data_IF_215165693731
#
_entry.id   IF_215165693731
#
_cell.length_a   1.000
_cell.length_b   1.000
_cell.length_c   1.000
_cell.angle_alpha   90.00
_cell.angle_beta   90.00
_cell.angle_gamma   90.00
#
_symmetry.space_group_name_H-M   'P 1'
#
loop_
_entity.id
_entity.type
_entity.pdbx_description
1 polymer ?
#
# COMPACT_ATOMS: atom_id res chain seq x y z
N UNK A 1 3.67 4.10 -9.01
CA UNK A 1 4.79 3.46 -7.78
C UNK A 1 4.46 2.90 -6.65
N UNK A 2 4.26 1.75 -6.24
CA UNK A 2 3.45 1.28 -4.80
C UNK A 2 4.63 1.63 -3.91
N UNK A 3 4.46 2.37 -2.88
CA UNK A 3 5.42 2.79 -2.12
C UNK A 3 4.88 2.19 -0.07
N UNK A 4 4.48 1.05 -0.25
CA UNK A 4 3.85 0.42 0.75
C UNK A 4 5.31 0.70 1.79
N UNK A 5 6.55 0.82 1.77
CA UNK A 5 7.60 0.44 2.52
C UNK A 5 8.40 1.45 3.39
N UNK A 6 7.26 2.74 3.17
CA UNK A 6 7.99 4.11 3.83
C UNK A 6 7.18 5.12 4.93
N UNK A 7 6.18 4.36 5.27
CA UNK A 7 5.60 4.64 6.06
C UNK A 7 5.55 4.19 7.57
N UNK A 8 5.41 5.59 8.32
CA UNK A 8 5.04 5.70 9.57
C UNK A 8 3.53 5.67 9.78
N UNK A 9 3.24 4.77 10.28
CA UNK A 9 1.41 4.81 10.35
C UNK A 9 1.01 6.35 11.07
N UNK A 10 1.98 6.63 11.78
CA UNK A 10 1.46 7.62 13.08
C UNK A 10 1.69 9.48 12.11
N UNK A 11 1.98 9.16 10.57
CA UNK A 11 1.91 10.24 9.86
C UNK A 11 -0.04 10.15 9.17
N UNK A 12 -0.70 9.46 8.86
CA UNK A 12 -2.22 9.49 8.03
C UNK A 12 -3.33 9.77 9.22
N UNK A 13 -2.45 9.79 10.47
CA UNK A 13 -3.91 9.82 11.48
C UNK A 13 -3.70 11.34 12.31
N UNK A 14 -2.81 11.98 11.99
CA UNK A 14 -2.55 13.58 13.19
C UNK A 14 -3.37 14.08 13.04
N UNK A 15 -4.78 14.08 11.70
CA UNK A 15 -5.33 15.57 11.43
C UNK A 15 -6.59 15.28 11.75
N UNK A 16 -7.15 14.19 11.45
CA UNK A 16 -8.81 13.63 11.33
C UNK A 16 -9.81 13.92 12.54
N UNK A 17 -9.88 14.35 13.66
CA UNK A 17 -10.59 14.43 14.88
C UNK A 17 -10.21 15.59 15.65
N UNK A 18 -11.09 16.57 15.84
CA UNK A 18 -11.42 17.64 16.33
C UNK A 18 -13.12 17.77 16.76
N UNK A 19 -14.00 16.45 16.90
CA UNK A 19 -15.10 16.62 17.46
C UNK A 19 -15.56 14.98 17.78
N UNK A 20 -15.53 14.71 18.93
CA UNK A 20 -16.92 13.62 20.17
C UNK A 20 -15.79 13.37 21.05
N UNK A 21 -15.58 14.16 22.07
CA UNK A 21 -15.91 14.10 23.23
C UNK A 21 -17.17 13.75 23.73
N UNK A 22 -17.65 12.84 23.54
CA UNK A 22 -18.32 11.90 25.05
C UNK A 22 -18.65 10.58 24.40
N UNK A 23 -18.18 9.42 25.55
CA UNK A 23 -18.23 8.38 25.82
C UNK A 23 -17.28 7.19 26.06
N UNK A 24 -16.56 7.37 26.94
CA UNK A 24 -16.28 6.15 27.70
C UNK A 24 -14.97 6.39 28.54
N UNK A 25 -15.49 6.77 29.41
CA UNK A 25 -14.51 6.23 30.72
C UNK A 25 -14.44 5.46 31.63
N UNK A 26 -13.14 4.66 31.17
CA UNK A 26 -13.46 3.66 31.85
C UNK A 26 -12.02 2.29 31.45
N UNK A 27 -10.91 2.99 30.37
CA UNK A 27 -10.06 2.05 30.20
C UNK A 27 -8.72 2.74 30.59
N UNK A 28 -8.54 2.07 31.96
CA UNK A 28 -6.62 1.50 32.31
C UNK A 28 -6.25 2.00 30.97
N UNK A 29 -5.20 2.40 31.31
CA UNK A 29 -3.77 2.61 30.40
C UNK A 29 -3.36 1.34 30.44
N UNK A 30 -4.09 0.59 29.23
CA UNK A 30 -3.28 -0.46 28.52
C UNK A 30 -2.15 0.05 28.10
N UNK A 31 -1.00 -0.41 27.52
CA UNK A 31 -0.20 0.11 26.92
C UNK A 31 -0.46 0.32 25.52
N UNK A 32 -0.16 1.24 25.01
CA UNK A 32 -0.37 1.24 23.58
C UNK A 32 0.00 0.35 22.48
N UNK A 33 0.06 -0.91 22.21
CA UNK A 33 0.52 -1.92 21.40
C UNK A 33 0.69 -1.91 20.07
N UNK A 34 1.43 -1.22 19.36
CA UNK A 34 2.06 -1.08 18.05
C UNK A 34 1.51 -2.64 17.30
N UNK A 35 0.80 -1.96 16.26
CA UNK A 35 0.38 -3.19 14.92
C UNK A 35 1.34 -3.88 14.75
N UNK A 36 2.61 -3.53 14.57
CA UNK A 36 3.57 -4.56 14.38
C UNK A 36 4.14 -5.27 15.25
N UNK A 37 4.05 -4.56 16.40
CA UNK A 37 4.83 -5.73 17.28
C UNK A 37 3.72 -6.67 17.50
N UNK A 38 2.49 -6.67 17.83
CA UNK A 38 1.26 -7.75 17.91
C UNK A 38 1.57 -9.10 16.88
N UNK A 39 1.66 -8.82 15.79
CA UNK A 39 1.64 -9.93 14.69
C UNK A 39 3.98 -10.08 14.14
N UNK A 40 4.52 -9.50 15.08
CA UNK A 40 5.88 -9.44 14.58
C UNK A 40 5.98 -10.31 14.20
N UNK A 41 6.09 -11.98 15.35
CA UNK A 41 6.88 -12.98 15.26
C UNK A 41 5.96 -13.79 14.01
N UNK A 42 4.69 -13.90 13.40
CA UNK A 42 4.04 -13.73 12.04
C UNK A 42 4.70 -13.37 11.23
N UNK A 43 5.09 -12.14 11.04
CA UNK A 43 5.30 -11.28 9.77
C UNK A 43 6.83 -11.87 9.74
N UNK A 44 7.87 -11.94 10.52
CA UNK A 44 9.10 -12.65 10.91
C UNK A 44 9.07 -14.28 10.12
N UNK A 45 8.06 -14.94 10.92
CA UNK A 45 7.85 -16.41 9.82
C UNK A 45 7.44 -16.35 8.46
N UNK A 46 6.50 -15.36 7.79
CA UNK A 46 6.04 -14.79 6.90
C UNK A 46 7.52 -14.74 5.91
N UNK A 47 8.05 -14.15 6.47
CA UNK A 47 9.15 -13.40 5.61
C UNK A 47 10.56 -14.26 5.15
N UNK A 48 10.61 -15.72 6.44
CA UNK A 48 11.39 -16.49 6.28
C UNK A 48 10.91 -17.66 5.32
N UNK A 49 9.60 -18.22 5.30
CA UNK A 49 9.05 -18.64 4.09
C UNK A 49 9.19 -18.33 2.99
N UNK A 50 8.80 -16.78 2.54
CA UNK A 50 9.23 -16.48 1.57
C UNK A 50 10.43 -16.40 0.87
N UNK A 51 11.50 -16.74 2.02
CA UNK A 51 12.67 -16.89 1.57
C UNK A 51 13.05 -17.99 0.93
N UNK A 52 12.62 -19.06 1.47
CA UNK A 52 12.28 -20.56 1.06
C UNK A 52 11.44 -20.77 -0.16
N UNK A 53 11.03 -20.29 -0.31
CA UNK A 53 9.78 -20.20 -1.79
C UNK A 53 10.34 -19.62 -2.91
N UNK A 54 11.04 -18.64 -3.15
CA UNK A 54 12.26 -18.02 -4.03
C UNK A 54 13.20 -18.76 -4.77
N UNK A 55 13.78 -19.74 -3.75
CA UNK A 55 14.78 -20.97 -4.82
C UNK A 55 14.57 -21.45 -5.48
N UNK A 56 15.43 -21.47 -6.80
CA UNK A 56 15.26 -21.85 -8.26
C UNK A 56 16.78 -23.07 -8.22
N UNK A 57 16.23 -23.56 -9.84
CA UNK A 57 17.20 -24.42 -9.84
C UNK A 57 18.24 -23.99 -10.59
N UNK A 58 18.47 -22.22 -10.80
CA UNK A 58 18.98 -21.41 -11.65
C UNK A 58 19.17 -20.56 -10.55
N UNK A 59 20.69 -20.71 -10.18
CA UNK A 59 21.27 -19.90 -8.76
C UNK A 59 21.48 -18.35 -9.29
N UNK A 60 21.48 -17.31 -10.67
CA UNK A 60 21.32 -16.15 -10.92
C UNK A 60 19.85 -16.38 -10.41
N UNK A 61 19.07 -16.60 -10.58
CA UNK A 61 17.38 -16.66 -10.55
C UNK A 61 17.27 -16.44 -9.14
N UNK A 62 17.96 -17.38 -8.26
CA UNK A 62 17.48 -17.79 -7.34
C UNK A 62 17.94 -16.01 -6.06
N UNK A 63 19.12 -15.80 -7.03
CA UNK A 63 20.43 -14.75 -6.22
C UNK A 63 19.39 -13.26 -6.56
N UNK A 64 18.56 -13.09 -7.83
CA UNK A 64 17.94 -12.07 -8.00
C UNK A 64 16.58 -12.32 -7.95
N UNK A 65 15.57 -13.04 -7.67
CA UNK A 65 14.33 -13.20 -6.89
C UNK A 65 14.41 -13.14 -5.48
N UNK A 66 15.93 -13.50 -4.63
CA UNK A 66 15.98 -13.47 -3.44
C UNK A 66 16.40 -11.89 -2.75
N UNK A 67 16.64 -11.00 -3.71
CA UNK A 67 16.85 -9.43 -3.38
C UNK A 67 16.57 -9.02 -2.36
N UNK A 68 15.15 -9.05 -2.51
CA UNK A 68 14.04 -8.01 -1.72
C UNK A 68 13.61 -8.92 -0.38
N UNK A 69 14.52 -9.97 0.05
CA UNK A 69 14.04 -10.69 1.00
C UNK A 69 15.59 -10.89 1.39
N UNK A 70 16.78 -9.83 1.49
CA UNK A 70 17.99 -10.07 2.41
C UNK A 70 17.62 -8.67 3.26
N UNK A 71 18.80 -9.38 4.15
CA UNK A 71 18.86 -8.12 5.77
C UNK A 71 19.00 -6.82 5.05
N UNK A 72 18.15 -5.73 5.24
CA UNK A 72 18.20 -4.13 4.80
C UNK A 72 17.39 -4.39 3.20
N UNK A 73 16.80 -5.15 2.51
CA UNK A 73 15.84 -4.67 1.53
C UNK A 73 14.26 -5.01 1.76
N UNK A 74 14.41 -5.56 2.99
CA UNK A 74 13.06 -5.99 3.70
C UNK A 74 12.38 -4.66 3.67
N UNK A 75 11.87 -4.13 3.13
CA UNK A 75 10.45 -3.28 3.53
C UNK A 75 10.08 -3.30 4.93
N UNK A 76 8.67 -2.81 5.03
CA UNK A 76 8.28 -2.90 6.64
C UNK A 76 7.45 -3.83 6.34
N UNK A 77 6.97 -4.71 5.24
CA UNK A 77 6.21 -5.90 5.33
C UNK A 77 4.40 -5.47 5.49
N UNK A 78 4.68 -4.33 5.09
CA UNK A 78 2.46 -3.71 5.18
C UNK A 78 1.87 -4.55 4.70
N UNK A 79 2.08 -5.12 3.44
CA UNK A 79 0.73 -5.97 3.30
C UNK A 79 0.21 -6.90 3.98
N UNK A 80 1.37 -8.21 4.29
CA UNK A 80 1.65 -9.21 5.20
C UNK A 80 0.66 -8.62 6.44
N UNK A 81 1.14 -7.38 6.97
CA UNK A 81 0.68 -6.89 8.15
C UNK A 81 -0.57 -6.86 8.35
N UNK A 82 -1.04 -5.76 7.32
CA UNK A 82 -2.72 -5.53 7.38
C UNK A 82 -3.38 -6.83 6.84
N UNK A 83 -3.29 -7.74 6.33
CA UNK A 83 -3.40 -8.79 5.67
C UNK A 83 -3.69 -9.60 7.25
N UNK A 84 -2.86 -10.00 7.88
CA UNK A 84 -2.67 -10.81 8.63
C UNK A 84 -3.66 -9.95 10.15
N UNK A 85 -3.28 -8.63 10.16
CA UNK A 85 -4.50 -8.44 11.69
C UNK A 85 -5.85 -8.02 10.64
N UNK A 86 -6.19 -8.71 9.48
CA UNK A 86 -7.92 -8.44 9.14
C UNK A 86 -8.05 -10.01 9.50
N UNK A 87 -7.41 -10.55 9.26
CA UNK A 87 -7.54 -12.12 9.65
C UNK A 87 -8.01 -12.38 10.78
N UNK A 88 -7.31 -11.74 11.82
CA UNK A 88 -7.38 -11.61 13.13
C UNK A 88 -8.88 -11.04 13.70
N UNK A 89 -8.60 -9.98 12.95
CA UNK A 89 -10.19 -9.39 13.13
C UNK A 89 -11.53 -9.94 12.70
N UNK A 90 -11.71 -11.06 11.48
CA UNK A 90 -12.34 -11.59 11.09
C UNK A 90 -12.87 -12.87 11.32
N UNK A 91 -11.58 -13.67 12.33
CA UNK A 91 -11.28 -14.76 12.81
C UNK A 91 -12.51 -15.17 14.27
N UNK A 92 -13.59 -14.65 14.19
CA UNK A 92 -14.34 -14.90 15.10
C UNK A 92 -14.70 -16.08 15.94
N UNK A 93 -14.34 -16.67 16.84
CA UNK A 93 -14.88 -18.20 17.55
C UNK A 93 -14.09 -19.27 16.75
N UNK A 94 -13.27 -19.62 16.55
CA UNK A 94 -12.58 -21.03 16.52
C UNK A 94 -12.57 -21.09 18.21
N UNK A 95 -13.27 -21.95 18.79
CA UNK A 95 -13.65 -22.43 19.83
C UNK A 95 -11.75 -22.89 20.10
N UNK A 96 -11.64 -22.63 21.08
CA UNK A 96 -10.16 -23.67 21.80
C UNK A 96 -9.97 -25.10 21.65
N UNK A 97 -9.55 -25.37 20.11
CA UNK A 97 -9.00 -26.83 20.39
C UNK A 97 -9.16 -27.58 18.73
N UNK A 98 -9.46 -26.75 17.81
CA UNK A 98 -9.51 -26.88 16.38
C UNK A 98 -8.25 -26.60 15.68
N UNK A 99 -7.29 -27.00 15.70
CA UNK A 99 -5.98 -26.84 14.71
C UNK A 99 -5.91 -25.80 14.22
N UNK A 100 -4.84 -24.86 14.19
CA UNK A 100 -4.21 -23.85 13.01
C UNK A 100 -4.26 -23.75 11.74
N UNK A 101 -5.03 -24.92 11.13
CA UNK A 101 -5.87 -24.77 9.93
C UNK A 101 -5.90 -23.22 9.35
N UNK A 102 -7.11 -22.53 9.65
CA UNK A 102 -7.47 -21.17 9.12
C UNK A 102 -6.07 -20.46 8.82
N UNK A 103 -5.55 -20.33 10.49
CA UNK A 103 -4.46 -19.31 10.24
C UNK A 103 -3.55 -19.58 9.45
N UNK A 104 -3.17 -20.75 9.32
CA UNK A 104 -1.70 -21.57 8.58
C UNK A 104 -2.00 -21.33 6.23
N UNK A 105 -3.70 -20.67 6.74
CA UNK A 105 -3.86 -20.44 4.93
C UNK A 105 -4.07 -19.18 4.65
N UNK A 106 -4.51 -18.02 5.63
CA UNK A 106 -3.92 -16.65 5.96
C UNK A 106 -2.90 -16.04 6.24
N UNK A 107 -1.52 -16.55 6.58
CA UNK A 107 -0.29 -16.92 6.50
C UNK A 107 0.13 -16.71 4.84
N UNK A 108 -0.09 -18.64 4.37
CA UNK A 108 -0.16 -18.14 3.17
C UNK A 108 -0.32 -17.59 2.23
N UNK A 109 -1.64 -16.98 2.19
CA UNK A 109 -2.09 -15.95 1.41
C UNK A 109 -1.24 -14.75 1.62
N UNK A 110 -0.99 -13.94 2.76
CA UNK A 110 -0.12 -13.12 2.80
C UNK A 110 1.11 -12.90 2.40
N UNK A 111 1.71 -14.07 1.87
CA UNK A 111 2.93 -14.45 1.57
C UNK A 111 2.92 -14.43 0.30
N UNK A 112 1.69 -14.87 -0.28
CA UNK A 112 1.48 -15.09 -1.73
C UNK A 112 1.04 -13.50 -2.33
N UNK A 113 0.54 -12.64 -1.55
CA UNK A 113 0.09 -11.16 -1.96
C UNK A 113 1.54 -10.52 -1.83
N UNK A 114 2.55 -10.70 -0.97
CA UNK A 114 3.70 -10.10 -0.71
C UNK A 114 4.53 -10.31 -2.27
N UNK A 115 4.50 -11.77 -2.46
CA UNK A 115 5.39 -12.41 -3.18
C UNK A 115 4.99 -11.24 -4.68
N UNK A 116 3.17 -11.18 -4.96
CA UNK A 116 2.91 -10.29 -6.25
C UNK A 116 3.00 -8.72 -6.09
N UNK A 117 3.58 -8.30 -4.77
CA UNK A 117 3.65 -7.04 -4.43
C UNK A 117 4.92 -6.82 -5.29
N UNK A 118 6.35 -7.67 -4.45
CA UNK A 118 7.89 -7.62 -5.04
C UNK A 118 7.62 -7.64 -6.73
N UNK A 119 6.72 -8.52 -6.74
CA UNK A 119 6.64 -8.91 -8.41
C UNK A 119 6.58 -7.70 -9.19
N UNK A 120 5.67 -6.58 -8.63
CA UNK A 120 4.73 -5.09 -9.19
C UNK A 120 6.09 -4.21 -8.98
N UNK A 121 6.92 -4.36 -7.86
CA UNK A 121 8.38 -3.12 -7.63
C UNK A 121 9.02 -3.73 -8.55
N UNK A 122 9.67 -5.12 -9.12
CA UNK A 122 11.02 -4.89 -9.88
C UNK A 122 10.56 -4.73 -11.25
N UNK A 123 9.07 -4.80 -11.44
CA UNK A 123 8.61 -4.66 -12.76
C UNK A 123 8.58 -2.97 -12.84
N UNK A 124 7.59 -2.39 -12.01
CA UNK A 124 7.88 -0.46 -12.11
C UNK A 124 9.14 -0.08 -12.37
N UNK A 125 10.75 -0.75 -11.28
CA UNK A 125 11.72 -0.36 -11.43
C UNK A 125 12.15 -0.85 -12.95
N UNK A 126 11.99 -1.05 -13.89
CA UNK A 126 12.57 -1.83 -15.08
C UNK A 126 11.94 -1.06 -15.76
N UNK A 127 10.43 -0.92 -15.90
CA UNK A 127 9.21 0.37 -16.66
C UNK A 127 10.10 1.73 -16.37
N UNK A 128 10.23 2.35 -15.26
CA UNK A 128 10.99 3.74 -14.90
C UNK A 128 12.15 4.11 -14.38
N UNK A 129 12.64 2.76 -15.56
CA UNK A 129 14.49 2.70 -15.71
C UNK A 129 14.96 3.45 -13.98
N UNK A 130 14.35 2.75 -13.25
CA UNK A 130 14.98 3.44 -11.83
C UNK A 130 16.33 3.32 -11.28
N UNK A 131 17.21 3.40 -11.04
CA UNK A 131 18.58 3.10 -10.30
C UNK A 131 18.57 2.42 -9.25
N UNK A 132 17.67 3.43 -8.42
CA UNK A 132 17.33 2.79 -6.65
C UNK A 132 16.14 2.78 -6.38
N UNK A 133 15.88 1.87 -5.45
CA UNK A 133 14.93 1.56 -4.41
C UNK A 133 15.50 1.40 -2.98
N UNK A 134 14.48 1.96 -1.90
CA UNK A 134 15.20 1.94 -0.35
C UNK A 134 16.13 2.49 -0.17
N UNK A 135 16.81 3.49 -0.68
CA UNK A 135 18.55 3.84 -0.61
C UNK A 135 19.56 2.51 -1.41
N UNK A 136 19.02 1.50 -1.90
CA UNK A 136 20.23 0.63 -2.45
C UNK A 136 19.99 0.52 -3.94
N UNK A 137 20.50 -0.13 -4.90
CA UNK A 137 20.72 -0.06 -6.08
C UNK A 137 18.98 -0.96 -6.36
N UNK A 138 18.49 -0.54 -7.10
CA UNK A 138 17.14 -1.58 -7.77
C UNK A 138 18.09 -2.77 -8.82
N UNK A 139 17.09 -3.78 -8.61
CA UNK A 139 16.95 -4.82 -9.29
C UNK A 139 17.96 -4.82 -10.23
N UNK A 140 17.04 -4.02 -11.35
CA UNK A 140 17.44 -3.90 -12.68
C UNK A 140 18.75 -3.15 -13.24
N UNK A 141 19.31 -2.29 -12.24
CA UNK A 141 20.30 -1.72 -12.02
C UNK A 141 21.96 -2.51 -11.78
N UNK A 142 21.27 -3.71 -10.45
CA UNK A 142 22.05 -3.98 -10.15
C UNK A 142 22.53 -5.42 -11.23
N UNK A 143 21.52 -6.41 -12.02
CA UNK A 143 21.87 -7.52 -12.62
C UNK A 143 21.06 -7.23 -14.20
N UNK A 144 20.36 -5.92 -14.53
CA UNK A 144 20.12 -5.79 -15.79
C UNK A 144 18.59 -6.08 -15.83
N UNK A 145 18.41 -5.29 -16.87
CA UNK A 145 16.58 -5.22 -17.32
C UNK A 145 15.84 -6.93 -17.49
N UNK A 146 16.97 -7.63 -18.38
CA UNK A 146 16.29 -8.24 -18.48
C UNK A 146 16.23 -9.71 -17.81
N UNK A 147 17.14 -9.87 -16.73
CA UNK A 147 17.34 -10.69 -15.74
C UNK A 147 16.16 -10.34 -14.21
N UNK A 148 16.53 -8.82 -14.10
CA UNK A 148 14.86 -8.20 -13.54
C UNK A 148 13.47 -8.88 -14.29
N UNK A 149 13.43 -8.75 -15.44
CA UNK A 149 11.97 -9.02 -15.57
C UNK A 149 11.53 -10.61 -15.26
N UNK A 150 12.61 -11.27 -15.79
CA UNK A 150 12.77 -12.69 -15.36
C UNK A 150 12.65 -13.10 -13.97
N UNK A 151 12.85 -12.60 -13.52
CA UNK A 151 13.03 -12.50 -11.48
C UNK A 151 11.56 -12.32 -11.44
N UNK A 152 11.03 -11.36 -11.57
CA UNK A 152 9.67 -10.87 -11.30
C UNK A 152 8.64 -11.76 -11.98
N UNK A 153 8.97 -12.01 -13.45
CA UNK A 153 8.08 -13.33 -13.52
C UNK A 153 7.99 -14.72 -13.19
N UNK A 154 9.01 -15.09 -12.67
CA UNK A 154 9.33 -16.28 -11.79
C UNK A 154 8.71 -16.01 -10.23
N UNK A 155 8.59 -14.99 -9.57
CA UNK A 155 8.05 -14.59 -8.17
C UNK A 155 6.30 -14.71 -8.54
N UNK A 156 6.12 -13.69 -9.58
CA UNK A 156 4.50 -14.07 -10.07
C UNK A 156 4.45 -15.56 -10.14
N UNK A 157 4.79 -16.47 -10.92
CA UNK A 157 4.18 -17.60 -11.32
C UNK A 157 4.57 -18.64 -9.86
N UNK A 158 5.72 -17.94 -8.84
CA UNK A 158 5.48 -19.08 -7.80
C UNK A 158 4.17 -18.86 -6.84
N UNK A 159 3.67 -17.23 -7.22
CA UNK A 159 2.20 -16.56 -6.22
C UNK A 159 1.47 -17.74 -6.51
N UNK A 160 1.06 -17.73 -7.76
CA UNK A 160 -0.40 -18.11 -8.43
C UNK A 160 0.14 -20.18 -8.37
N UNK A 161 1.44 -20.66 -8.54
CA UNK A 161 1.75 -22.02 -7.65
C UNK A 161 1.12 -21.84 -6.61
N UNK A 162 1.18 -21.06 -5.16
CA UNK A 162 1.13 -21.29 -4.08
C UNK A 162 -0.37 -21.23 -3.70
N UNK A 163 -1.04 -19.55 -4.76
CA UNK A 163 -2.30 -19.66 -4.71
C UNK A 163 -3.25 -20.97 -4.96
N UNK A 164 -2.67 -21.52 -5.98
CA UNK A 164 -3.79 -23.23 -6.27
C UNK A 164 -3.48 -23.63 -5.04
N UNK A 165 -2.80 -24.02 -4.52
CA UNK A 165 -2.03 -24.79 -3.38
C UNK A 165 -3.55 -24.33 -2.18
N UNK A 166 -4.37 -23.27 -2.11
CA UNK A 166 -4.90 -22.78 -1.18
C UNK A 166 -6.32 -23.67 -1.21
N UNK A 167 -6.50 -24.34 -2.58
CA UNK A 167 -8.05 -24.54 -3.32
C UNK A 167 -9.34 -24.11 -2.65
N UNK A 168 -9.25 -22.80 -3.32
CA UNK A 168 -10.63 -22.08 -3.28
C UNK A 168 -10.44 -21.05 -4.58
N UNK A 169 -11.10 -21.28 -5.79
CA UNK A 169 -11.03 -20.47 -7.10
C UNK A 169 -11.48 -19.17 -7.00
N UNK A 170 -12.21 -19.19 -5.68
CA UNK A 170 -12.78 -17.09 -5.60
C UNK A 170 -11.20 -16.92 -5.36
N UNK A 171 -10.55 -17.24 -4.30
CA UNK A 171 -9.52 -17.04 -3.52
C UNK A 171 -8.02 -16.83 -5.15
N UNK A 172 -8.07 -17.69 -5.83
CA UNK A 172 -7.67 -17.27 -7.17
C UNK A 172 -8.01 -15.86 -8.00
N UNK A 173 -9.47 -16.29 -8.35
CA UNK A 173 -9.63 -15.37 -9.40
C UNK A 173 -9.42 -13.64 -8.42
N UNK A 174 -9.73 -13.30 -7.10
CA UNK A 174 -9.49 -12.08 -6.45
C UNK A 174 -8.04 -11.69 -6.79
N UNK A 175 -6.68 -12.67 -6.90
CA UNK A 175 -5.53 -12.63 -7.28
C UNK A 175 -5.18 -11.96 -8.62
N UNK A 176 -5.59 -12.65 -9.17
CA UNK A 176 -5.34 -12.70 -10.62
C UNK A 176 -5.92 -11.34 -11.48
N UNK A 177 -7.43 -10.86 -10.35
CA UNK A 177 -8.36 -9.92 -10.84
C UNK A 177 -7.19 -8.64 -10.50
N UNK A 178 -6.57 -8.89 -9.01
CA UNK A 178 -5.51 -7.72 -8.55
C UNK A 178 -4.31 -7.37 -9.56
N UNK A 179 -3.99 -8.48 -10.15
CA UNK A 179 -2.33 -8.56 -10.65
C UNK A 179 -2.88 -7.86 -12.22
N UNK A 180 -4.31 -8.14 -12.74
CA UNK A 180 -4.44 -7.17 -14.03
C UNK A 180 -4.99 -5.93 -13.25
N UNK A 181 -5.93 -5.55 -12.22
CA UNK A 181 -5.88 -3.94 -12.23
C UNK A 181 -4.31 -3.77 -11.69
N UNK A 182 -3.18 -3.91 -11.25
CA UNK A 182 -1.87 -3.84 -11.61
C UNK A 182 -1.43 -3.26 -12.77
N UNK A 183 -1.40 -3.97 -13.30
CA UNK A 183 -1.08 -4.12 -15.08
C UNK A 183 -2.04 -2.94 -15.59
N UNK A 184 -3.24 -3.07 -15.55
CA UNK A 184 -3.89 -1.82 -16.18
C UNK A 184 -3.48 -0.67 -15.50
N UNK A 185 -3.12 -0.05 -14.51
CA UNK A 185 -3.06 0.96 -13.73
C UNK A 185 -1.59 1.58 -14.34
N UNK A 186 -0.78 0.50 -14.52
CA UNK A 186 0.58 0.99 -15.06
C UNK A 186 0.18 1.84 -16.34
N UNK A 187 -0.62 0.40 -17.67
CA UNK A 187 -0.74 1.12 -18.63
C UNK A 187 -1.31 2.47 -18.36
N UNK A 188 -2.43 2.82 -17.83
CA UNK A 188 -3.13 3.98 -17.67
C UNK A 188 -2.30 5.07 -17.30
N UNK A 189 -0.97 4.88 -16.31
CA UNK A 189 -0.20 5.99 -16.10
C UNK A 189 0.89 6.27 -17.47
N UNK A 190 1.41 5.06 -18.28
CA UNK A 190 1.98 5.21 -19.49
C UNK A 190 1.77 5.85 -20.29
N UNK A 191 0.44 5.78 -20.99
CA UNK A 191 -0.47 6.12 -21.83
C UNK A 191 -1.34 7.24 -21.76
N UNK A 192 -1.27 8.80 -20.20
CA UNK A 192 -1.92 9.48 -20.26
C UNK A 192 -2.24 10.46 -21.25
N UNK A 193 -3.65 10.59 -21.10
CA UNK A 193 -3.42 12.10 -22.15
C UNK A 193 -3.40 13.03 -21.78
N UNK A 194 -2.93 14.52 -22.52
CA UNK A 194 -3.25 15.82 -21.40
C UNK A 194 -4.18 16.02 -20.55
N UNK A 195 -5.99 15.77 -21.28
CA UNK A 195 -7.34 16.57 -20.45
C UNK A 195 -6.84 15.12 -19.42
N UNK A 196 -6.70 13.56 -19.43
CA UNK A 196 -6.36 12.64 -18.48
C UNK A 196 -5.52 13.06 -17.36
N UNK A 197 -4.09 13.51 -17.77
CA UNK A 197 -3.49 14.60 -16.66
C UNK A 197 -4.12 15.53 -15.79
N UNK A 198 -5.51 16.24 -16.08
CA UNK A 198 -5.51 17.06 -15.37
C UNK A 198 -6.86 16.57 -14.51
N UNK A 199 -7.53 14.95 -14.63
CA UNK A 199 -9.05 14.69 -14.18
C UNK A 199 -8.39 13.73 -12.57
N UNK A 200 -8.82 14.57 -11.29
CA UNK A 200 -9.08 13.85 -10.31
C UNK A 200 -9.18 12.30 -10.29
N UNK A 201 -10.45 12.15 -11.05
CA UNK A 201 -11.03 10.78 -11.44
C UNK A 201 -10.70 9.88 -12.00
N UNK A 202 -9.46 10.67 -12.69
CA UNK A 202 -8.78 9.67 -13.70
C UNK A 202 -7.65 8.91 -12.80
N UNK A 203 -6.76 10.30 -12.21
CA UNK A 203 -6.15 9.70 -10.76
C UNK A 203 -6.29 9.21 -9.73
N UNK A 204 -7.55 8.85 -9.39
CA UNK A 204 -8.02 8.20 -8.35
C UNK A 204 -8.17 6.69 -8.70
N UNK A 205 -8.88 6.93 -9.84
CA UNK A 205 -9.07 5.58 -10.49
C UNK A 205 -7.56 4.71 -10.66
N UNK A 206 -6.80 5.22 -11.34
CA UNK A 206 -5.21 4.67 -11.55
C UNK A 206 -4.56 4.18 -9.89
N UNK A 207 -4.46 5.15 -9.01
CA UNK A 207 -4.52 5.35 -7.23
C UNK A 207 -5.27 3.91 -7.26
N UNK A 208 -6.25 3.24 -7.21
CA UNK A 208 -7.35 2.27 -7.15
C UNK A 208 -6.36 1.35 -7.58
N UNK A 209 -5.75 1.61 -9.31
CA UNK A 209 -5.21 0.03 -9.30
C UNK A 209 -3.93 0.10 -9.43
N UNK A 210 -3.42 0.98 -9.42
CA UNK A 210 -1.77 0.51 -8.84
C UNK A 210 -1.90 -0.03 -7.63
N UNK A 211 -1.99 1.02 -6.66
CA UNK A 211 -2.11 0.38 -5.25
C UNK A 211 -2.88 -0.51 -4.44
N UNK A 212 -4.38 0.34 -4.49
CA UNK A 212 -5.81 -0.24 -3.24
C UNK A 212 -6.07 -1.63 -4.39
N UNK A 213 -5.97 -1.78 -5.32
CA UNK A 213 -6.79 -3.24 -5.99
C UNK A 213 -5.97 -4.72 -5.17
N UNK A 214 -4.39 -4.64 -5.50
CA UNK A 214 -3.69 -5.86 -4.12
C UNK A 214 -4.60 -5.68 -3.14
N UNK A 215 -4.43 -4.82 -2.20
CA UNK A 215 -4.94 -4.67 -0.71
C UNK A 215 -6.08 -5.38 -0.47
N UNK A 216 -6.95 -4.45 -1.30
CA UNK A 216 -8.61 -4.81 -1.25
C UNK A 216 -8.92 -6.42 -1.40
N UNK A 217 -8.44 -6.69 -2.87
CA UNK A 217 -8.87 -8.23 -3.31
C UNK A 217 -7.97 -9.00 -2.47
N UNK A 218 -6.98 -8.64 -1.63
CA UNK A 218 -6.21 -9.91 -0.84
C UNK A 218 -6.82 -9.51 0.56
N UNK A 219 -7.35 -8.54 1.05
CA UNK A 219 -8.80 -8.57 2.30
C UNK A 219 -10.04 -9.28 2.01
N UNK A 220 -10.39 -9.60 0.83
CA UNK A 220 -11.57 -9.89 0.76
C UNK A 220 -11.04 -11.47 0.59
N UNK A 221 -9.77 -11.81 -0.04
CA UNK A 221 -9.55 -13.19 -0.19
C UNK A 221 -9.33 -13.36 1.16
N UNK A 222 -8.85 -12.73 2.37
CA UNK A 222 -8.73 -13.59 3.56
C UNK A 222 -10.36 -13.67 3.65
N UNK A 223 -11.11 -12.92 3.95
CA UNK A 223 -12.42 -13.40 4.41
C UNK A 223 -13.46 -14.22 3.58
N UNK A 224 -12.98 -14.70 2.32
CA UNK A 224 -13.36 -15.53 1.93
C UNK A 224 -13.17 -17.47 2.42
N UNK A 225 -11.02 -16.63 2.64
CA UNK A 225 -10.62 -17.95 2.93
C UNK A 225 -11.22 -18.24 4.49
N UNK A 226 -11.92 -17.48 5.35
CA UNK A 226 -12.26 -17.39 6.43
C UNK A 226 -13.39 -17.18 6.82
N UNK A 227 -14.43 -17.99 5.54
CA UNK A 227 -15.33 -18.74 4.98
C UNK A 227 -16.89 -17.71 5.72
N UNK A 228 -16.40 -16.41 5.57
CA UNK A 228 -17.14 -15.13 5.83
C UNK A 228 -18.56 -14.73 5.12
N UNK A 229 -19.43 -14.00 5.56
CA UNK A 229 -20.48 -13.43 4.90
C UNK A 229 -20.53 -13.02 3.64
N UNK A 230 -21.30 -12.68 2.79
CA UNK A 230 -20.56 -12.12 1.89
C UNK A 230 -20.69 -10.18 1.90
N UNK A 231 -21.13 -9.90 3.01
CA UNK A 231 -21.48 -8.72 3.45
C UNK A 231 -20.09 -8.22 4.45
N UNK A 232 -19.61 -9.07 4.96
CA UNK A 232 -17.92 -9.67 5.90
C UNK A 232 -17.20 -9.13 4.81
N UNK A 233 -17.09 -9.99 3.46
CA UNK A 233 -16.49 -10.04 2.24
C UNK A 233 -16.41 -9.21 1.41
N UNK A 234 -17.31 -8.06 1.60
CA UNK A 234 -17.88 -6.47 1.10
C UNK A 234 -17.04 -6.42 2.36
N UNK A 235 -16.78 -5.45 3.18
CA UNK A 235 -16.49 -4.50 3.92
C UNK A 235 -15.22 -5.05 4.04
N UNK A 236 -14.36 -5.91 3.87
CA UNK A 236 -13.22 -6.03 4.22
C UNK A 236 -12.32 -6.02 2.34
N UNK A 237 -12.64 -5.56 2.03
CA UNK A 237 -13.04 -5.00 0.16
C UNK A 237 -12.45 -3.71 0.05
N UNK A 238 -14.19 -3.06 1.06
CA UNK A 238 -13.89 -1.76 1.13
C UNK A 238 -12.84 -1.10 2.17
N UNK A 239 -12.49 -1.82 3.18
CA UNK A 239 -11.16 -1.32 4.12
C UNK A 239 -10.27 -1.37 3.38
N UNK A 240 -9.60 -2.56 2.21
CA UNK A 240 -8.51 -2.37 2.07
C UNK A 240 -8.21 -1.66 0.56
N UNK A 241 -9.76 -0.96 0.15
CA UNK A 241 -9.41 0.16 -1.01
C UNK A 241 -9.74 1.23 -0.79
N UNK A 242 -10.10 1.39 0.63
CA UNK A 242 -9.53 3.09 1.06
C UNK A 242 -8.67 2.98 1.85
N UNK A 243 -8.06 2.15 2.19
CA UNK A 243 -6.79 1.92 2.84
C UNK A 243 -5.92 2.19 2.37
N UNK A 244 -5.62 1.62 1.01
CA UNK A 244 -4.60 1.88 -0.24
C UNK A 244 -4.76 3.10 -0.97
N UNK A 245 -5.81 3.62 -1.50
CA UNK A 245 -6.05 4.97 -1.36
C UNK A 245 -5.22 6.16 -0.95
N UNK A 246 -6.28 6.21 0.76
CA UNK A 246 -5.51 7.21 1.97
C UNK A 246 -4.24 6.95 2.05
N UNK A 247 -3.03 5.66 1.58
CA UNK A 247 -2.29 5.38 1.83
C UNK A 247 -0.98 6.23 0.86
N UNK A 248 -2.20 6.07 -0.97
CA UNK A 248 -1.08 6.53 -1.47
C UNK A 248 -1.48 8.31 -2.00
N UNK A 249 -2.31 8.52 -1.62
CA UNK A 249 -2.26 10.03 -1.07
C UNK A 249 -1.22 10.77 0.06
N UNK A 250 -1.07 9.96 0.77
CA UNK A 250 0.01 10.40 1.61
C UNK A 250 1.14 10.34 1.08
N UNK A 251 1.63 8.90 0.34
CA UNK A 251 3.06 9.11 -0.54
C UNK A 251 3.19 10.21 -1.62
N UNK A 252 2.22 10.83 -2.10
CA UNK A 252 1.70 11.70 -2.78
C UNK A 252 2.56 13.48 -2.35
N UNK A 253 1.44 13.59 -0.66
CA UNK A 253 2.16 14.26 -0.11
C UNK A 253 3.92 14.38 0.65
N UNK A 254 3.68 13.19 0.58
CA UNK A 254 5.48 13.07 1.68
C UNK A 254 6.65 13.18 -0.24
N UNK A 255 6.23 12.73 -1.66
CA UNK A 255 7.12 13.18 -2.57
C UNK A 255 7.37 14.97 -2.39
N UNK A 256 6.53 15.83 -1.76
CA UNK A 256 6.48 17.31 -2.29
C UNK A 256 7.41 17.82 -0.73
N UNK A 257 6.98 17.14 0.46
CA UNK A 257 6.99 17.39 1.75
C UNK A 257 8.36 17.24 2.52
N UNK A 258 8.82 15.19 2.12
CA UNK A 258 10.02 14.95 2.62
C UNK A 258 11.05 15.43 2.20
N UNK A 259 11.95 14.77 2.73
CA UNK A 259 13.62 15.04 2.53
C UNK A 259 14.06 13.93 1.67
N UNK A 260 15.33 13.88 1.05
CA UNK A 260 15.69 12.77 0.29
C UNK A 260 16.52 11.62 1.02
N UNK A 261 16.63 12.00 2.48
CA UNK A 261 17.36 11.40 3.17
C UNK A 261 15.75 10.65 3.96
N UNK A 262 14.78 11.42 4.93
CA UNK A 262 13.54 10.83 5.08
C UNK A 262 12.80 9.78 3.97
N UNK A 263 12.63 10.02 2.31
CA UNK A 263 12.12 9.17 1.81
C UNK A 263 13.11 8.31 0.93
N UNK A 264 14.26 8.16 0.70
CA UNK A 264 15.22 6.86 0.36
C UNK A 264 15.42 7.19 -0.76
N UNK A 265 14.21 7.81 -1.77
CA UNK A 265 14.79 9.00 -2.95
C UNK A 265 14.63 9.87 -3.06
N UNK A 266 14.92 10.82 -4.37
CA UNK A 266 15.02 12.08 -4.58
C UNK A 266 13.60 12.81 -4.28
N UNK A 267 13.81 13.57 -3.64
CA UNK A 267 12.33 14.46 -3.69
C UNK A 267 11.37 14.77 -4.74
N UNK A 268 10.48 15.41 -5.23
CA UNK A 268 10.13 15.73 -6.36
C UNK A 268 9.95 14.67 -7.21
N UNK A 269 10.17 13.16 -7.09
CA UNK A 269 10.62 12.24 -7.77
C UNK A 269 9.48 12.31 -8.93
N UNK A 270 8.04 12.41 -8.29
CA UNK A 270 6.74 12.10 -9.55
C UNK A 270 6.58 13.18 -10.59
N UNK A 271 6.52 14.60 -10.07
CA UNK A 271 6.91 15.77 -10.77
C UNK A 271 8.18 15.61 -12.28
N UNK A 272 8.98 15.00 -11.55
CA UNK A 272 10.21 15.01 -12.88
C UNK A 272 10.14 13.91 -13.50
N UNK A 273 9.48 12.84 -12.98
CA UNK A 273 8.86 11.67 -13.76
C UNK A 273 7.32 12.17 -14.77
N UNK A 274 6.79 13.07 -14.91
CA UNK A 274 5.74 13.63 -15.73
C UNK A 274 4.91 13.14 -14.77
N UNK A 275 4.69 12.94 -13.72
CA UNK A 275 3.17 11.82 -13.10
C UNK A 275 2.77 13.19 -11.95
N UNK A 276 1.68 14.06 -12.78
CA UNK A 276 0.60 14.72 -11.61
C UNK A 276 -0.13 13.60 -11.11
N UNK A 277 0.09 14.22 -9.29
CA UNK A 277 -0.60 13.53 -8.61
C UNK A 277 -1.64 14.32 -7.79
N UNK A 278 -2.33 14.28 -6.42
CA UNK A 278 -3.51 15.02 -5.91
C UNK A 278 -3.59 16.40 -5.36
N UNK A 279 -1.79 16.29 -4.85
CA UNK A 279 -1.42 18.30 -4.36
C UNK A 279 -2.08 19.01 -5.90
N UNK A 280 -1.11 18.78 -7.09
CA UNK A 280 -1.00 19.31 -8.01
C UNK A 280 -2.69 19.55 -9.00
N UNK A 281 -3.28 18.27 -8.29
CA UNK A 281 -4.67 18.51 -9.16
C UNK A 281 -5.15 19.60 -8.53
N UNK A 282 -5.90 19.64 -7.13
CA UNK A 282 -5.97 20.59 -6.25
C UNK A 282 -5.47 22.04 -6.21
N UNK A 283 -4.09 22.05 -6.61
CA UNK A 283 -3.81 23.39 -6.11
C UNK A 283 -4.34 24.36 -8.21
N UNK A 284 -4.53 22.89 -8.97
CA UNK A 284 -5.19 24.10 -10.45
C UNK A 284 -6.75 24.20 -10.17
N UNK A 285 -7.46 23.80 -9.19
CA UNK A 285 -8.46 24.54 -8.87
C UNK A 285 -8.45 25.95 -8.59
N UNK A 286 -7.59 26.05 -8.06
CA UNK A 286 -7.06 27.37 -6.90
C UNK A 286 -6.29 28.52 -8.33
N UNK A 287 -5.66 27.95 -8.80
CA UNK A 287 -4.73 28.45 -10.13
C UNK A 287 -5.07 27.92 -11.21
N UNK A 288 -6.40 28.31 -12.08
CA UNK A 288 -6.42 28.10 -13.32
C UNK A 288 -4.87 28.30 -14.49
N UNK A 289 -4.57 29.02 -14.35
CA UNK A 289 -3.03 29.05 -15.08
C UNK A 289 -2.16 28.10 -15.17
N UNK A 290 -2.32 26.76 -14.32
CA UNK A 290 -1.60 25.59 -14.14
C UNK A 290 -1.83 24.66 -14.32
N UNK A 291 -3.58 24.83 -15.19
CA UNK A 291 -3.63 23.80 -16.07
C UNK A 291 -2.76 23.73 -17.63
N UNK A 292 -2.93 25.06 -18.09
CA UNK A 292 -2.19 24.68 -19.26
C UNK A 292 -1.09 24.10 -19.01
N UNK A 293 0.07 24.51 -17.66
CA UNK A 293 1.53 23.89 -17.55
C UNK A 293 1.13 22.44 -17.55
N UNK A 294 0.14 22.20 -16.47
CA UNK A 294 0.00 20.49 -16.33
C UNK A 294 -0.34 19.40 -18.28
N UNK A 295 -0.68 20.26 -18.78
CA UNK A 295 -1.50 19.60 -20.29
C UNK A 295 -0.04 19.48 -20.69
N UNK A 296 0.52 20.89 -20.65
CA UNK A 296 2.00 20.96 -22.15
C UNK A 296 2.65 19.63 -20.93
N UNK A 297 2.87 19.67 -19.83
CA UNK A 297 3.69 18.27 -19.11
C UNK A 297 5.20 18.95 -18.35
N UNK A 298 5.87 18.28 -17.84
CA UNK A 298 7.14 18.16 -17.07
C UNK A 298 8.01 18.41 -17.76
N UNK A 299 7.97 18.16 -18.96
CA UNK A 299 9.43 17.92 -19.55
C UNK A 299 10.60 19.17 -19.78
N UNK A 300 9.70 20.12 -19.72
CA UNK A 300 10.28 21.57 -19.52
C UNK A 300 10.51 21.93 -17.97
N UNK A 301 12.17 22.25 -17.01
CA UNK A 301 11.81 22.45 -16.00
C UNK A 301 11.42 23.84 -15.45
N UNK A 302 10.91 24.51 -16.45
CA UNK A 302 10.65 26.14 -16.04
C UNK A 302 8.89 25.16 -15.65
N UNK A 303 8.13 24.53 -16.50
CA UNK A 303 7.01 24.04 -15.96
C UNK A 303 7.33 23.34 -14.30
N UNK A 304 7.94 22.73 -14.35
CA UNK A 304 8.04 22.13 -12.96
C UNK A 304 8.02 22.86 -11.91
N UNK A 305 9.15 24.21 -11.97
CA UNK A 305 9.31 24.96 -11.21
C UNK A 305 7.78 26.32 -10.89
N UNK A 306 7.14 26.57 -11.93
CA UNK A 306 6.38 26.64 -12.16
C UNK A 306 4.95 26.45 -11.06
N UNK A 307 4.64 24.72 -11.67
CA UNK A 307 3.78 24.57 -10.83
C UNK A 307 4.08 24.08 -9.13
N UNK A 308 5.15 23.89 -8.84
CA UNK A 308 5.90 24.04 -7.35
C UNK A 308 5.25 25.17 -6.63
N UNK A 309 5.71 26.65 -7.48
CA UNK A 309 5.61 28.07 -7.38
C UNK A 309 3.78 28.24 -6.62
N UNK A 310 3.05 27.43 -8.17
CA UNK A 310 1.38 27.31 -7.40
C UNK A 310 1.64 26.64 -6.41
N UNK A 311 1.74 25.77 -6.42
CA UNK A 311 1.49 24.40 -4.98
C UNK A 311 1.94 25.33 -3.96
N UNK A 312 2.64 25.34 -3.79
CA UNK A 312 3.08 26.54 -2.58
C UNK A 312 1.95 27.60 -2.09
N UNK A 313 1.46 28.14 -2.95
CA UNK A 313 0.44 29.40 -2.67
C UNK A 313 -1.17 28.79 -2.82
N UNK A 314 -0.74 27.35 -2.87
CA UNK A 314 -2.24 26.63 -2.82
C UNK A 314 -2.77 25.90 -1.89
N UNK A 315 -3.42 25.40 -1.55
CA UNK A 315 -4.47 24.58 -0.19
C UNK A 315 -4.37 22.93 -0.84
N UNK A 316 -3.47 22.95 -2.44
CA UNK A 316 -3.20 21.52 -2.90
C UNK A 316 -2.64 20.45 -1.48
N UNK A 317 -1.81 20.33 -1.13
CA UNK A 317 -1.04 19.66 0.07
C UNK A 317 -2.31 19.37 1.27
N UNK A 318 -2.77 20.52 1.51
CA UNK A 318 -3.97 20.00 3.03
C UNK A 318 -4.86 19.75 2.61
N UNK A 319 -5.65 19.88 1.72
CA UNK A 319 -6.77 19.46 0.51
C UNK A 319 -6.78 18.22 0.08
N UNK A 320 -5.75 17.70 -0.12
CA UNK A 320 -5.11 16.01 -0.49
C UNK A 320 -4.77 15.05 0.81
N UNK A 321 -4.41 15.55 2.33
CA UNK A 321 -4.34 15.62 3.34
C UNK A 321 -5.97 15.39 4.07
N UNK A 322 -6.64 16.26 3.88
CA UNK A 322 -8.32 15.76 4.11
C UNK A 322 -9.02 14.58 3.18
N UNK A 323 -8.35 14.46 2.00
CA UNK A 323 -9.32 13.07 0.79
C UNK A 323 -8.42 12.41 1.58
N UNK A 324 -7.21 11.79 2.26
CA UNK A 324 -6.39 10.86 2.51
C UNK A 324 -7.17 10.58 3.83
N UNK A 325 -7.67 11.76 5.01
CA UNK A 325 -8.04 11.34 5.78
C UNK A 325 -9.45 10.80 5.86
N UNK A 326 -10.16 11.30 4.62
CA UNK A 326 -11.57 10.63 4.27
C UNK A 326 -11.03 9.25 4.28
N UNK A 327 -10.80 8.69 3.06
CA UNK A 327 -10.41 7.38 2.80
C UNK A 327 -10.15 6.58 4.47
N UNK A 328 -9.10 6.87 4.92
CA UNK A 328 -8.82 6.76 6.35
C UNK A 328 -9.69 6.30 7.47
N UNK A 329 -10.53 7.27 7.09
CA UNK A 329 -12.13 6.96 8.10
C UNK A 329 -13.19 6.49 7.69
N UNK A 330 -13.62 6.41 6.11
CA UNK A 330 -14.09 4.97 5.17
C UNK A 330 -13.68 3.62 5.50
N UNK A 331 -12.03 3.40 5.77
CA UNK A 331 -11.52 2.39 5.99
C UNK A 331 -11.68 2.00 7.42
N UNK A 332 -11.48 2.95 8.13
CA UNK A 332 -12.39 2.65 9.87
C UNK A 332 -13.57 2.20 9.75
N UNK A 333 -14.58 2.73 9.33
CA UNK A 333 -15.85 2.70 9.41
C UNK A 333 -16.24 0.90 8.34
N UNK A 334 -15.64 1.13 7.61
CA UNK A 334 -15.70 -0.49 6.89
C UNK A 334 -15.45 -1.53 8.45
N UNK A 335 -13.96 -1.07 9.19
CA UNK A 335 -13.84 -2.55 10.33
C UNK A 335 -15.02 -2.22 11.41
N UNK A 336 -15.58 -0.70 11.32
CA UNK A 336 -16.57 -0.22 12.56
C UNK A 336 -18.05 -1.88 12.27
N UNK A 337 -18.29 -1.79 11.38
CA UNK A 337 -19.32 -2.70 10.76
C UNK A 337 -19.49 -4.10 10.82
N UNK A 338 -17.65 -4.85 10.83
CA UNK A 338 -17.53 -6.14 11.20
C UNK A 338 -18.47 -6.77 12.64
N UNK A 339 -18.21 -7.97 12.96
CA UNK A 339 -19.19 -8.16 14.09
C UNK A 339 -17.87 -8.30 15.32
N UNK A 340 -18.76 -7.86 16.49
CA UNK A 340 -17.77 -7.77 17.54
C UNK A 340 -16.28 -8.68 17.56
N UNK A 341 -15.09 -8.35 17.58
CA UNK A 341 -14.44 -9.19 18.52
C UNK A 341 -12.91 -8.60 19.14
N UNK A 342 -12.49 -9.02 19.90
CA UNK A 342 -11.44 -8.27 20.88
C UNK A 342 -10.60 -7.70 20.61
N UNK A 343 -10.00 -8.11 19.36
CA UNK A 343 -8.65 -7.80 17.99
C UNK A 343 -9.69 -6.75 17.23
N UNK A 344 -10.76 -6.81 16.98
CA UNK A 344 -11.47 -5.42 16.09
C UNK A 344 -11.30 -4.20 16.96
N UNK A 345 -11.33 -4.24 18.60
CA UNK A 345 -10.84 -2.90 19.44
C UNK A 345 -9.38 -2.76 18.81
N UNK A 346 -8.85 -3.20 18.83
CA UNK A 346 -7.47 -3.56 18.43
C UNK A 346 -7.21 -2.54 17.46
N UNK A 347 -7.52 -3.00 16.23
CA UNK A 347 -7.84 -2.60 15.02
C UNK A 347 -7.91 -0.88 14.90
N UNK A 348 -9.48 -0.87 15.39
CA UNK A 348 -10.13 0.23 15.83
C UNK A 348 -9.36 0.99 16.96
N UNK A 349 -8.60 0.73 17.90
CA UNK A 349 -8.36 1.38 18.92
C UNK A 349 -7.00 2.23 18.15
N UNK A 350 -6.31 1.79 17.19
CA UNK A 350 -4.92 2.06 16.34
C UNK A 350 -5.61 2.86 15.43
N UNK A 351 -6.65 2.83 14.57
CA UNK A 351 -7.44 4.10 13.97
C UNK A 351 -7.25 5.03 14.89
N UNK A 352 -7.37 4.87 15.65
CA UNK A 352 -7.64 5.87 16.59
C UNK A 352 -6.83 6.81 17.59
N UNK A 353 -6.07 5.96 18.42
CA UNK A 353 -5.18 6.52 19.50
C UNK A 353 -3.89 7.10 18.74
N UNK A 354 -3.18 7.05 17.51
CA UNK A 354 -2.15 8.15 17.41
C UNK A 354 -2.28 9.52 17.59
N UNK A 355 -3.38 9.46 18.47
CA UNK A 355 -3.65 11.28 18.06
C UNK A 355 -3.55 12.08 19.49
N UNK A 356 -2.68 11.13 20.23
CA UNK A 356 -2.10 12.19 21.75
C UNK A 356 -0.19 11.76 21.84
N UNK A 357 0.30 11.33 21.14
CA UNK A 357 2.06 11.40 21.58
C UNK A 357 3.21 11.53 20.26
N UNK A 358 3.02 12.65 20.21
CA UNK A 358 4.64 12.79 19.53
C UNK A 358 3.94 14.73 19.14
N UNK A 359 4.44 15.66 20.25
CA UNK A 359 4.29 16.87 19.11
C UNK A 359 5.62 17.06 20.02
N UNK A 360 6.84 16.91 18.73
CA UNK A 360 7.83 17.93 18.53
C UNK A 360 8.98 17.60 19.73
N UNK A 361 10.02 17.61 18.95
CA UNK A 361 11.25 17.76 19.62
C UNK A 361 11.44 19.31 19.10
N UNK A 362 12.26 20.19 20.20
CA UNK A 362 12.54 21.71 19.51
C UNK A 362 13.90 21.22 18.14
#
# INVERSE_FOLDING_TARGET
>A
MCYWDRFTWSSCYFHCTSDHSSRKAGLTAKEQLDPFVLIKDEVSEVTDRLRSMVVAEVPELTSAAGYFFRAGAEGKRTCPTVLLLMASAISMDIADGLENKPRARHMHLAEITEMIHIWSLIHDDVLDDADTRRGMDSLNFKVGKKLAVLAGDFLLFRAFSAAVSLDNTEVVSLLATAVNNLVTGELMQMSITPAQRCSMDYYLQKTYYKTAALISNSCKAIAVLAEQTTEVQALAYQYGRHLGIAYQLIDDILDFTGTSASLGKASLSDIHQGIVTAPILFAMEEFPELHEIVEQGFDDPLNVKMALKYLSKSQGIERTRSLAAEHAKLAAGAIDDLPDSEDQVVLNSRLHDDRHNRIMPE
#
